data_IF_793793333251
#
_entry.id   IF_793793333251
#
_cell.length_a   1.000
_cell.length_b   1.000
_cell.length_c   1.000
_cell.angle_alpha   90.00
_cell.angle_beta   90.00
_cell.angle_gamma   90.00
#
_symmetry.space_group_name_H-M   'P 1'
#
loop_
_entity.id
_entity.type
_entity.pdbx_description
1 polymer ?
#
# COMPACT_ATOMS: atom_id res chain seq x y z
N UNK A 1 -7.19 -23.27 10.55
CA UNK A 1 -8.53 -23.03 10.75
C UNK A 1 -8.20 -21.77 8.87
N UNK A 2 -7.86 -22.07 7.98
CA UNK A 2 -7.86 -21.49 7.04
C UNK A 2 -8.85 -20.76 5.85
N UNK A 3 -9.87 -21.76 5.92
CA UNK A 3 -11.07 -21.22 5.52
C UNK A 3 -12.36 -20.08 5.72
N UNK A 4 -12.43 -19.99 7.34
CA UNK A 4 -12.52 -18.83 8.03
C UNK A 4 -11.95 -17.48 7.81
N UNK A 5 -10.79 -17.77 7.98
CA UNK A 5 -10.00 -16.49 8.11
C UNK A 5 -9.34 -16.05 6.08
N UNK A 6 -9.65 -17.01 5.69
CA UNK A 6 -9.46 -16.59 4.09
C UNK A 6 -10.49 -15.74 3.83
N UNK A 7 -12.41 -16.26 4.16
CA UNK A 7 -13.25 -15.37 3.84
C UNK A 7 -13.13 -13.75 4.65
N UNK A 8 -13.02 -14.15 5.74
CA UNK A 8 -12.57 -12.17 6.65
C UNK A 8 -11.85 -11.67 5.93
N UNK A 9 -10.41 -12.04 5.47
CA UNK A 9 -9.01 -11.29 5.14
C UNK A 9 -9.78 -11.18 3.41
N UNK A 10 -10.62 -11.34 2.97
CA UNK A 10 -10.49 -11.33 1.30
C UNK A 10 -11.78 -10.02 1.71
N UNK A 11 -12.94 -10.35 2.12
CA UNK A 11 -14.17 -9.90 2.25
C UNK A 11 -13.74 -8.39 2.92
N UNK A 12 -12.36 -8.33 3.57
CA UNK A 12 -12.04 -6.53 4.02
C UNK A 12 -11.06 -5.99 2.78
N UNK A 13 -10.18 -6.78 2.15
CA UNK A 13 -9.41 -6.48 1.02
C UNK A 13 -9.70 -6.14 0.04
N UNK A 14 -10.90 -6.78 -0.65
CA UNK A 14 -11.61 -6.94 -1.93
C UNK A 14 -11.83 -5.26 -2.27
N UNK A 15 -12.38 -4.45 -1.52
CA UNK A 15 -12.74 -3.25 -1.92
C UNK A 15 -11.34 -2.24 -2.69
N UNK A 16 -10.55 -2.83 -1.60
CA UNK A 16 -9.03 -2.15 -1.76
C UNK A 16 -8.38 -3.00 -3.29
N UNK A 17 -9.05 -4.06 -3.50
CA UNK A 17 -8.31 -4.37 -4.71
C UNK A 17 -8.83 -4.57 -5.85
N UNK A 18 -9.92 -3.99 -5.85
CA UNK A 18 -10.95 -3.16 -6.86
C UNK A 18 -10.50 -2.44 -7.22
N UNK A 19 -10.08 -1.19 -6.32
CA UNK A 19 -10.22 0.08 -6.61
C UNK A 19 -8.35 0.22 -7.31
N UNK A 20 -7.58 -0.63 -6.65
CA UNK A 20 -6.01 -1.23 -7.38
C UNK A 20 -6.33 -1.71 -8.70
N UNK A 21 -7.39 -1.82 -9.08
CA UNK A 21 -7.53 -2.95 -10.41
C UNK A 21 -7.98 -1.37 -11.51
N UNK A 22 -8.48 -0.89 -11.20
CA UNK A 22 -9.27 -0.13 -11.43
C UNK A 22 -8.58 1.09 -12.39
N UNK A 23 -7.64 1.47 -11.07
CA UNK A 23 -7.18 3.01 -10.45
C UNK A 23 -5.81 2.82 -10.78
N UNK A 24 -4.93 2.11 -10.33
CA UNK A 24 -3.74 2.28 -10.00
C UNK A 24 -3.59 2.59 -8.51
N UNK A 25 -2.08 2.56 -8.37
CA UNK A 25 -1.78 2.73 -7.02
C UNK A 25 -1.86 4.23 -6.59
N UNK A 26 -1.81 5.25 -7.20
CA UNK A 26 -2.53 6.56 -7.29
C UNK A 26 -3.73 6.76 -6.92
N UNK A 27 -4.38 6.33 -7.73
CA UNK A 27 -6.05 6.41 -7.90
C UNK A 27 -6.38 5.48 -6.97
N UNK A 28 -6.40 4.53 -6.41
CA UNK A 28 -6.49 3.69 -5.17
C UNK A 28 -6.97 4.62 -3.44
N UNK A 29 -4.88 4.87 -3.72
CA UNK A 29 -4.75 6.01 -2.45
C UNK A 29 -5.94 7.01 -2.74
N UNK A 30 -6.16 7.96 -3.59
CA UNK A 30 -7.22 9.35 -3.23
C UNK A 30 -8.58 8.71 -3.01
N UNK A 31 -9.15 7.31 -3.83
CA UNK A 31 -10.35 7.09 -3.03
C UNK A 31 -10.02 6.36 -1.63
N UNK A 32 -8.80 6.03 -1.30
CA UNK A 32 -8.92 5.03 -0.08
C UNK A 32 -7.92 5.57 0.44
N UNK A 33 -7.22 6.82 1.26
CA UNK A 33 -6.17 7.37 1.84
C UNK A 33 -5.65 6.58 3.15
N UNK A 34 -6.72 5.36 3.61
CA UNK A 34 -6.35 4.53 4.66
C UNK A 34 -5.05 3.76 3.81
N UNK A 35 -5.28 3.37 2.45
CA UNK A 35 -4.43 2.51 2.01
C UNK A 35 -2.67 3.28 2.42
N UNK A 36 -2.50 5.17 2.33
CA UNK A 36 -1.21 5.66 2.02
C UNK A 36 -0.35 5.00 2.89
N UNK A 37 -0.52 4.55 4.33
CA UNK A 37 0.37 3.92 5.15
C UNK A 37 0.89 2.73 5.34
N UNK A 38 -0.08 2.50 4.63
CA UNK A 38 0.53 0.53 4.11
C UNK A 38 1.17 0.39 2.67
N UNK A 39 1.51 1.59 2.10
CA UNK A 39 2.54 1.37 1.08
C UNK A 39 4.04 1.69 1.23
N UNK A 40 4.69 0.46 0.92
CA UNK A 40 5.94 0.02 1.55
C UNK A 40 7.44 0.83 0.46
N UNK A 41 6.83 0.54 -0.44
CA UNK A 41 7.60 0.17 -1.87
C UNK A 41 7.22 1.11 -3.04
N UNK A 42 7.70 1.83 -3.28
CA UNK A 42 7.61 2.51 -4.53
C UNK A 42 8.57 2.39 -5.85
N UNK A 43 8.31 1.49 -6.65
CA UNK A 43 9.61 1.69 -7.72
C UNK A 43 10.89 1.39 -7.02
N UNK A 44 11.75 1.91 -6.56
CA UNK A 44 13.20 1.64 -6.09
C UNK A 44 12.64 2.58 -4.68
N UNK A 45 12.02 3.08 -4.42
CA UNK A 45 12.03 4.07 -2.98
C UNK A 45 11.27 3.26 -1.86
N UNK A 46 11.94 3.34 -0.83
CA UNK A 46 11.10 2.65 0.75
C UNK A 46 10.36 4.05 0.97
N UNK A 47 8.96 3.69 1.00
CA UNK A 47 8.07 4.70 1.48
C UNK A 47 7.48 4.76 3.00
N UNK A 48 7.77 3.45 3.35
CA UNK A 48 7.57 3.07 5.01
C UNK A 48 9.07 3.23 5.82
N UNK A 49 9.11 4.13 6.82
CA UNK A 49 9.88 4.66 7.76
C UNK A 49 10.74 3.52 8.70
N UNK A 50 9.78 2.59 8.68
CA UNK A 50 9.98 1.26 9.81
C UNK A 50 10.52 0.14 9.08
N UNK A 51 10.50 0.03 7.40
CA UNK A 51 11.12 -0.49 6.73
C UNK A 51 12.64 -0.33 6.51
N UNK A 52 12.07 1.26 6.34
CA UNK A 52 13.92 1.98 5.89
C UNK A 52 14.50 1.93 6.99
N UNK A 53 14.63 1.82 8.33
CA UNK A 53 15.47 1.84 9.19
C UNK A 53 15.42 0.25 9.79
N UNK A 54 14.63 -0.57 9.57
CA UNK A 54 14.75 -2.33 9.83
C UNK A 54 16.03 -2.57 8.33
N UNK A 55 15.94 -2.12 7.24
CA UNK A 55 16.92 -2.55 5.81
C UNK A 55 18.38 -1.72 6.27
N UNK A 56 18.41 -0.27 6.62
CA UNK A 56 19.82 0.37 6.53
C UNK A 56 19.23 1.46 5.15
N UNK A 57 18.04 1.43 4.42
CA UNK A 57 17.56 1.96 3.73
C UNK A 57 17.54 3.30 3.56
N UNK A 58 17.08 4.23 2.64
CA UNK A 58 16.88 5.53 2.87
C UNK A 58 15.49 5.39 2.68
N UNK A 59 14.51 6.49 3.48
CA UNK A 59 13.27 7.11 3.61
C UNK A 59 13.16 7.91 2.47
N UNK A 60 12.22 7.72 1.71
CA UNK A 60 11.18 8.75 0.64
C UNK A 60 9.82 8.86 0.96
N UNK A 61 9.41 9.92 1.20
CA UNK A 61 8.39 10.35 1.45
C UNK A 61 7.39 9.76 0.64
N UNK A 62 6.34 8.98 0.54
CA UNK A 62 4.84 8.66 -0.32
C UNK A 62 4.54 9.78 -1.52
N UNK A 63 4.52 11.00 -1.06
CA UNK A 63 4.21 11.86 -1.72
C UNK A 63 5.23 12.34 -2.91
N UNK A 64 6.04 12.44 -2.38
CA UNK A 64 7.32 13.03 -3.68
C UNK A 64 7.76 11.81 -5.00
N UNK A 65 6.99 10.46 -4.29
CA UNK A 65 6.89 9.33 -5.44
C UNK A 65 6.01 9.21 -6.17
N UNK A 66 4.23 9.38 -5.83
CA UNK A 66 3.54 9.33 -6.50
C UNK A 66 3.09 10.37 -7.58
N UNK A 67 4.25 11.85 -7.10
CA UNK A 67 3.74 13.34 -7.89
C UNK A 67 4.52 13.26 -9.47
N UNK A 68 5.79 12.07 -9.37
CA UNK A 68 6.41 11.88 -10.24
C UNK A 68 5.69 11.05 -11.78
#
# INVERSE_FOLDING_TARGET
MPHTSTYALTNATLPYVVALADHGVEGAIRRHPELAPGVNIVGSAVTNSAVADSLGAEHVELSTVLSA
#
